data_IF_334791143559
#
_entry.id   IF_334791143559
#
_cell.length_a   1.000
_cell.length_b   1.000
_cell.length_c   1.000
_cell.angle_alpha   90.00
_cell.angle_beta   90.00
_cell.angle_gamma   90.00
#
_symmetry.space_group_name_H-M   'P 1'
#
loop_
_entity.id
_entity.type
_entity.pdbx_description
1 polymer ?
#
# COMPACT_ATOMS: atom_id res chain seq x y z
N UNK A 1 -12.70 42.98 -11.53
CA UNK A 1 -10.86 43.38 -10.87
C UNK A 1 -10.31 43.12 -10.45
N UNK A 2 -9.93 42.28 -11.34
CA UNK A 2 -8.40 41.00 -10.79
C UNK A 2 -7.40 42.23 -11.02
N UNK A 3 -6.86 42.18 -9.78
CA UNK A 3 -5.45 43.33 -9.91
C UNK A 3 -4.21 42.13 -10.34
N UNK A 4 -3.91 42.80 -11.16
CA UNK A 4 -2.19 42.10 -11.54
C UNK A 4 -1.72 42.72 -10.39
N UNK A 5 -1.07 41.70 -9.51
CA UNK A 5 -0.25 42.03 -8.27
C UNK A 5 0.84 41.45 -9.00
N UNK A 6 2.10 41.99 -9.65
CA UNK A 6 3.72 42.51 -9.41
C UNK A 6 4.04 41.33 -8.95
N UNK A 7 4.66 40.29 -10.11
CA UNK A 7 5.92 39.65 -10.32
C UNK A 7 7.04 40.00 -9.10
N UNK A 8 6.93 39.05 -8.16
CA UNK A 8 7.55 39.15 -6.82
C UNK A 8 8.76 38.73 -7.80
N UNK A 9 10.26 39.00 -7.02
CA UNK A 9 12.02 38.31 -7.22
C UNK A 9 11.73 37.73 -7.05
N UNK A 10 11.47 36.15 -7.96
CA UNK A 10 12.04 35.15 -7.42
C UNK A 10 13.21 34.07 -6.85
N UNK A 11 13.70 35.05 -6.59
CA UNK A 11 15.27 35.11 -5.42
C UNK A 11 14.61 35.80 -4.20
N UNK A 12 13.75 34.94 -3.52
CA UNK A 12 13.80 35.13 -1.84
C UNK A 12 15.53 34.71 -1.46
N UNK A 13 16.62 35.60 -1.22
CA UNK A 13 17.62 35.09 -0.50
C UNK A 13 17.91 34.47 0.45
N UNK A 14 16.68 33.17 0.63
CA UNK A 14 16.93 32.41 1.47
C UNK A 14 18.30 31.74 1.74
N UNK A 15 19.40 31.99 3.08
CA UNK A 15 20.47 31.78 2.76
C UNK A 15 20.63 30.18 2.66
N UNK A 16 19.93 29.41 1.92
CA UNK A 16 20.09 27.96 1.58
C UNK A 16 21.47 27.82 1.42
N UNK A 17 21.78 26.16 1.10
CA UNK A 17 23.10 25.98 0.87
C UNK A 17 22.75 25.76 -0.81
N UNK A 18 22.14 25.24 -1.21
CA UNK A 18 21.81 24.85 -2.30
C UNK A 18 20.86 26.12 -2.96
N UNK A 19 21.23 26.38 -4.39
CA UNK A 19 20.41 27.19 -5.07
C UNK A 19 19.58 26.98 -6.02
N UNK A 20 18.65 25.32 -5.94
CA UNK A 20 17.87 25.08 -6.41
C UNK A 20 17.37 24.33 -5.77
N UNK A 21 15.71 24.24 -5.24
CA UNK A 21 15.12 23.78 -4.82
C UNK A 21 14.24 22.71 -5.98
N UNK A 22 13.87 21.71 -5.09
CA UNK A 22 12.98 19.60 -5.54
C UNK A 22 11.69 20.58 -6.47
N UNK A 23 11.01 21.88 -6.38
CA UNK A 23 9.78 22.28 -7.40
C UNK A 23 10.66 22.65 -8.56
N UNK A 24 11.66 23.17 -8.47
CA UNK A 24 12.71 23.51 -9.97
C UNK A 24 13.36 21.96 -10.70
N UNK A 25 13.50 21.14 -9.92
CA UNK A 25 13.88 19.85 -10.27
C UNK A 25 12.71 19.24 -11.18
N UNK A 26 11.75 19.27 -10.01
CA UNK A 26 10.15 18.48 -11.03
C UNK A 26 10.00 19.19 -12.40
N UNK A 27 10.35 20.42 -12.24
CA UNK A 27 9.34 20.93 -13.54
C UNK A 27 10.97 20.10 -14.46
N UNK A 28 11.84 19.85 -14.73
CA UNK A 28 13.09 19.53 -15.57
C UNK A 28 12.40 18.23 -15.79
N UNK A 29 11.69 17.41 -14.82
CA UNK A 29 10.90 15.93 -15.48
C UNK A 29 9.82 16.12 -16.28
N UNK A 30 8.98 17.28 -16.03
CA UNK A 30 8.19 17.55 -16.82
C UNK A 30 8.33 18.09 -18.57
N UNK A 31 9.33 19.17 -18.42
CA UNK A 31 9.98 19.73 -19.57
C UNK A 31 11.41 19.24 -19.66
N UNK A 32 12.24 18.82 -20.38
CA UNK A 32 13.64 18.48 -20.37
C UNK A 32 14.55 19.46 -21.21
N UNK A 33 13.88 20.25 -21.78
CA UNK A 33 14.38 21.23 -22.69
C UNK A 33 14.59 22.66 -21.68
N UNK A 34 13.92 22.62 -20.31
CA UNK A 34 14.87 23.41 -19.82
C UNK A 34 16.07 23.61 -19.07
N UNK A 35 16.77 22.22 -19.04
CA UNK A 35 17.64 21.61 -18.74
C UNK A 35 19.00 23.08 -19.52
N UNK A 36 18.40 23.45 -20.30
CA UNK A 36 19.51 24.70 -21.05
C UNK A 36 19.46 25.54 -20.41
N UNK A 37 18.43 26.31 -19.75
CA UNK A 37 18.27 27.57 -19.37
C UNK A 37 18.86 27.41 -17.64
N UNK A 38 19.00 26.19 -17.11
CA UNK A 38 19.74 25.82 -16.07
C UNK A 38 21.20 25.36 -16.09
N UNK A 39 21.79 26.35 -17.11
CA UNK A 39 22.63 25.91 -17.45
C UNK A 39 23.80 24.88 -17.86
N UNK A 40 22.36 24.07 -18.22
CA UNK A 40 23.08 22.69 -18.58
C UNK A 40 23.39 21.62 -17.61
N UNK A 41 23.99 20.42 -17.90
CA UNK A 41 24.26 19.46 -16.78
C UNK A 41 25.29 19.95 -16.10
N UNK A 42 26.26 21.00 -15.95
CA UNK A 42 27.21 21.30 -15.74
C UNK A 42 26.47 22.26 -14.54
N UNK A 43 25.96 23.43 -15.03
CA UNK A 43 25.48 24.46 -13.81
C UNK A 43 24.42 23.65 -13.04
N UNK A 44 23.72 22.42 -13.32
CA UNK A 44 22.99 21.80 -12.57
C UNK A 44 23.39 21.21 -11.18
N UNK A 45 25.06 20.31 -11.77
CA UNK A 45 25.66 19.94 -10.52
C UNK A 45 26.32 20.81 -9.80
N UNK A 46 26.57 21.86 -10.28
CA UNK A 46 27.62 23.47 -9.47
C UNK A 46 25.90 23.99 -8.73
N UNK A 47 24.90 23.67 -8.93
CA UNK A 47 23.68 24.39 -8.45
C UNK A 47 23.19 23.24 -6.69
N UNK A 48 23.38 22.12 -7.25
CA UNK A 48 23.26 21.04 -6.43
C UNK A 48 24.47 20.84 -5.54
N UNK A 49 25.25 21.58 -5.40
CA UNK A 49 26.82 20.92 -5.04
C UNK A 49 27.16 19.82 -4.99
N UNK A 50 27.24 19.02 -6.80
CA UNK A 50 27.55 17.71 -6.74
C UNK A 50 29.31 17.83 -7.67
N UNK A 51 30.18 17.45 -7.80
CA UNK A 51 31.54 17.31 -8.48
C UNK A 51 30.92 16.45 -9.44
N UNK A 52 30.81 16.88 -10.67
CA UNK A 52 30.54 15.96 -11.78
C UNK A 52 31.54 15.01 -12.34
N UNK A 53 32.92 14.97 -11.21
CA UNK A 53 33.88 13.93 -11.87
C UNK A 53 34.04 13.22 -10.51
N UNK A 54 33.90 13.71 -9.34
CA UNK A 54 34.07 12.94 -8.08
C UNK A 54 33.00 12.20 -7.43
N UNK A 55 32.16 12.92 -7.72
CA UNK A 55 30.37 12.79 -6.89
C UNK A 55 30.34 13.70 -5.90
N UNK A 56 29.76 12.91 -4.73
CA UNK A 56 29.46 13.68 -3.29
C UNK A 56 30.43 13.13 -2.31
N UNK A 57 30.31 14.20 -1.66
CA UNK A 57 31.83 13.72 -0.69
C UNK A 57 31.01 13.46 0.57
N UNK A 58 31.85 12.48 0.96
CA UNK A 58 31.07 11.84 2.65
C UNK A 58 30.99 12.79 3.98
N UNK A 59 31.73 13.63 3.28
CA UNK A 59 31.18 15.03 4.74
C UNK A 59 30.77 16.26 3.72
N UNK A 60 29.79 16.15 4.00
CA UNK A 60 28.89 17.84 3.48
C UNK A 60 29.01 18.78 4.46
N UNK A 61 29.69 18.12 5.75
CA UNK A 61 29.18 18.92 7.16
C UNK A 61 30.06 20.72 7.02
N UNK A 62 30.62 20.59 5.91
CA UNK A 62 31.60 22.09 5.78
C UNK A 62 31.38 22.89 5.65
N UNK A 63 30.61 24.14 6.40
CA UNK A 63 29.83 25.59 6.14
C UNK A 63 30.51 26.41 6.13
N UNK A 64 31.08 27.25 5.69
CA UNK A 64 32.20 28.48 5.08
C UNK A 64 31.75 29.56 6.60
N UNK A 65 30.84 29.63 6.95
CA UNK A 65 30.38 30.35 8.19
C UNK A 65 30.73 29.48 9.55
N UNK A 66 30.38 28.45 9.54
CA UNK A 66 30.73 27.68 11.00
C UNK A 66 31.78 26.58 11.19
N UNK A 67 32.54 26.27 10.13
CA UNK A 67 33.51 25.47 10.14
C UNK A 67 32.93 23.86 10.14
N UNK A 68 33.74 22.70 10.68
CA UNK A 68 33.38 21.35 10.70
C UNK A 68 32.38 21.40 11.76
N UNK A 69 31.38 21.77 11.80
CA UNK A 69 30.58 21.61 12.85
C UNK A 69 30.61 19.90 13.63
N UNK A 70 31.24 19.24 14.79
CA UNK A 70 31.31 18.68 15.09
C UNK A 70 30.54 17.82 16.07
N UNK A 71 29.03 17.72 15.33
CA UNK A 71 27.70 17.09 15.81
C UNK A 71 27.82 16.04 15.35
N UNK A 72 27.45 15.21 16.27
CA UNK A 72 27.21 13.82 15.43
C UNK A 72 25.73 13.93 14.38
N UNK A 73 26.21 15.13 13.31
CA UNK A 73 24.88 15.26 12.69
C UNK A 73 25.28 13.86 11.45
N UNK A 74 24.30 13.56 11.16
CA UNK A 74 23.95 12.27 10.16
C UNK A 74 24.77 13.18 8.70
N UNK A 75 25.23 12.22 8.04
CA UNK A 75 26.06 12.92 6.30
C UNK A 75 24.89 12.56 5.91
N UNK A 76 24.70 14.22 4.89
CA UNK A 76 23.82 14.89 4.24
C UNK A 76 22.53 14.70 4.56
N UNK A 77 22.15 15.12 5.89
CA UNK A 77 21.34 15.40 6.78
C UNK A 77 20.01 16.60 5.82
N UNK A 78 20.78 18.20 6.03
CA UNK A 78 20.72 19.47 5.11
C UNK A 78 20.37 19.34 3.65
N UNK A 79 20.96 17.82 3.44
CA UNK A 79 20.53 17.91 1.23
C UNK A 79 19.27 16.54 1.80
N UNK A 80 18.74 16.09 2.50
CA UNK A 80 17.62 15.05 2.91
C UNK A 80 16.49 16.39 3.63
N UNK A 81 17.29 17.63 4.15
CA UNK A 81 15.70 18.30 4.53
C UNK A 81 15.14 18.98 3.29
N UNK A 82 15.63 19.13 2.57
CA UNK A 82 15.48 19.98 1.33
C UNK A 82 15.30 19.66 0.23
N UNK A 83 15.17 18.07 -0.01
CA UNK A 83 15.32 17.47 -1.34
C UNK A 83 14.44 16.27 -0.84
N UNK A 84 13.85 15.59 0.60
CA UNK A 84 13.40 14.38 1.09
C UNK A 84 14.63 13.49 0.87
N UNK A 85 14.25 12.34 1.45
CA UNK A 85 14.75 10.81 1.09
C UNK A 85 14.11 10.12 -0.05
N UNK A 86 14.98 9.31 -0.77
CA UNK A 86 14.87 8.33 -1.47
C UNK A 86 14.32 7.23 -1.18
N UNK A 87 13.12 7.23 -0.40
CA UNK A 87 12.73 5.70 -0.03
C UNK A 87 11.38 5.87 -0.58
N UNK A 88 11.07 4.61 -1.05
CA UNK A 88 9.54 3.86 -1.78
C UNK A 88 9.02 3.82 -0.36
N UNK A 89 7.72 4.74 -0.27
CA UNK A 89 7.12 4.35 1.02
C UNK A 89 6.48 2.82 1.04
N UNK A 90 6.83 2.41 1.97
CA UNK A 90 5.95 1.21 2.19
C UNK A 90 4.61 0.91 1.59
N UNK A 91 4.16 -0.03 1.76
CA UNK A 91 2.72 -0.27 0.84
C UNK A 91 2.07 -0.51 2.82
N UNK A 92 0.86 -0.02 2.88
CA UNK A 92 0.08 -0.04 3.95
C UNK A 92 -0.12 -1.72 4.31
N UNK A 93 0.37 -1.88 5.42
CA UNK A 93 -0.24 -3.27 5.77
C UNK A 93 -1.54 -3.21 6.33
N UNK A 94 -2.28 -4.09 5.41
CA UNK A 94 -3.59 -4.24 5.83
C UNK A 94 -3.69 -5.33 7.04
N UNK A 95 -4.86 -4.87 7.45
CA UNK A 95 -5.31 -5.69 8.93
C UNK A 95 -5.79 -7.22 8.41
N UNK A 96 -5.22 -8.08 8.79
CA UNK A 96 -6.02 -9.39 8.50
C UNK A 96 -7.62 -9.47 8.86
N UNK A 97 -8.12 -8.69 9.61
CA UNK A 97 -9.75 -8.27 9.46
C UNK A 97 -10.55 -7.72 8.33
N UNK A 98 -9.80 -6.55 7.82
CA UNK A 98 -9.64 -5.96 6.51
C UNK A 98 -9.16 -6.78 5.40
N UNK A 99 -8.13 -8.14 5.62
CA UNK A 99 -8.71 -9.29 4.50
C UNK A 99 -9.66 -10.51 4.50
N UNK A 100 -10.09 -10.28 5.63
CA UNK A 100 -11.40 -11.51 5.70
C UNK A 100 -12.79 -10.25 5.33
N UNK A 101 -12.89 -9.19 5.76
CA UNK A 101 -13.83 -8.51 5.28
C UNK A 101 -13.85 -8.23 3.79
N UNK A 102 -12.95 -8.06 2.85
CA UNK A 102 -12.48 -8.10 1.68
C UNK A 102 -13.00 -9.20 0.98
N UNK A 103 -12.69 -10.41 1.63
CA UNK A 103 -12.67 -11.76 0.70
C UNK A 103 -14.21 -11.95 1.13
N UNK A 104 -15.03 -11.27 2.38
CA UNK A 104 -16.55 -11.70 2.37
C UNK A 104 -17.11 -10.78 1.39
N UNK A 105 -16.89 -10.22 0.99
CA UNK A 105 -17.83 -9.87 -0.37
C UNK A 105 -18.03 -10.61 -1.63
N UNK A 106 -17.31 -11.74 -1.50
CA UNK A 106 -17.87 -12.91 -2.91
C UNK A 106 -19.21 -13.51 -2.68
N UNK A 107 -19.79 -13.28 -3.98
CA UNK A 107 -21.05 -13.71 -3.63
C UNK A 107 -20.98 -15.00 -3.63
N UNK A 108 -19.99 -15.67 -3.88
CA UNK A 108 -19.90 -17.26 -3.50
C UNK A 108 -20.03 -17.79 -2.08
N UNK A 109 -19.45 -17.14 -1.68
CA UNK A 109 -18.84 -16.98 0.37
C UNK A 109 -20.41 -17.38 0.61
N UNK A 110 -21.09 -15.95 0.51
CA UNK A 110 -22.23 -15.00 1.04
C UNK A 110 -23.23 -16.30 0.31
N UNK A 111 -23.18 -16.52 -0.91
CA UNK A 111 -24.52 -17.73 -0.88
C UNK A 111 -24.43 -19.23 -0.18
N UNK A 112 -22.92 -19.81 0.42
CA UNK A 112 -22.34 -20.59 1.04
C UNK A 112 -23.09 -20.49 2.71
N UNK A 113 -22.70 -19.28 3.00
CA UNK A 113 -22.85 -18.94 4.29
C UNK A 113 -24.67 -18.99 4.65
N UNK A 114 -25.45 -18.81 3.62
CA UNK A 114 -26.45 -18.53 3.86
C UNK A 114 -27.62 -20.12 3.26
N UNK A 115 -26.64 -20.64 2.65
CA UNK A 115 -27.06 -22.30 2.41
C UNK A 115 -26.66 -22.83 3.77
N UNK A 116 -26.05 -22.65 4.21
CA UNK A 116 -24.79 -23.40 5.77
C UNK A 116 -25.87 -22.81 6.87
N UNK A 117 -26.85 -21.74 6.73
CA UNK A 117 -27.62 -21.46 8.22
C UNK A 117 -28.93 -21.69 7.56
N UNK A 118 -29.64 -22.21 6.59
CA UNK A 118 -30.45 -22.74 6.02
C UNK A 118 -30.70 -24.30 6.69
N UNK A 119 -29.42 -25.20 6.63
CA UNK A 119 -29.31 -26.46 6.38
C UNK A 119 -29.36 -27.03 7.92
N UNK A 120 -29.00 -25.94 8.75
CA UNK A 120 -28.26 -25.70 10.25
C UNK A 120 -29.67 -25.89 10.68
N UNK A 121 -30.64 -24.77 9.97
CA UNK A 121 -32.47 -24.35 10.73
C UNK A 121 -33.17 -25.68 10.68
N UNK A 122 -33.50 -26.36 9.45
CA UNK A 122 -33.79 -27.22 8.97
C UNK A 122 -33.51 -28.70 9.63
N UNK A 123 -31.99 -29.06 9.91
CA UNK A 123 -31.28 -29.75 10.91
C UNK A 123 -31.80 -29.83 11.82
N UNK A 124 -31.63 -28.79 12.82
CA UNK A 124 -32.29 -28.94 13.90
C UNK A 124 -33.86 -28.97 14.34
N UNK A 125 -34.07 -28.28 13.19
CA UNK A 125 -36.24 -28.59 13.01
C UNK A 125 -36.71 -29.78 13.23
N UNK A 126 -35.68 -30.87 12.02
CA UNK A 126 -36.32 -32.50 12.33
C UNK A 126 -35.10 -33.12 13.27
N UNK A 127 -34.18 -32.18 14.16
CA UNK A 127 -33.63 -33.24 15.08
C UNK A 127 -34.95 -32.65 15.91
N UNK A 128 -35.55 -31.98 16.05
CA UNK A 128 -36.22 -31.58 17.55
C UNK A 128 -37.43 -32.29 16.86
N UNK A 129 -38.32 -32.17 15.90
CA UNK A 129 -39.51 -33.32 15.33
C UNK A 129 -39.18 -34.61 16.04
N UNK A 130 -38.15 -35.14 15.29
CA UNK A 130 -37.47 -37.03 15.61
C UNK A 130 -37.31 -37.39 17.24
N UNK A 131 -37.45 -36.68 17.65
CA UNK A 131 -36.71 -36.25 19.34
C UNK A 131 -38.34 -36.53 19.81
N UNK A 132 -39.36 -35.93 19.11
CA UNK A 132 -40.91 -35.83 20.12
C UNK A 132 -41.58 -37.63 19.50
N UNK A 133 -41.10 -37.73 18.69
CA UNK A 133 -42.00 -39.02 18.03
C UNK A 133 -41.23 -40.23 18.41
N UNK A 134 -39.46 -40.20 18.06
CA UNK A 134 -38.60 -41.36 19.16
C UNK A 134 -38.86 -41.90 20.62
N UNK A 135 -39.89 -41.63 21.34
CA UNK A 135 -40.85 -43.06 22.27
C UNK A 135 -40.68 -43.70 21.64
N UNK A 136 -40.88 -44.56 20.67
CA UNK A 136 -41.35 -45.64 20.62
C UNK A 136 -40.25 -46.35 19.66
N UNK A 137 -39.06 -47.36 20.31
CA UNK A 137 -38.23 -48.37 19.46
C UNK A 137 -38.94 -49.34 19.02
N UNK A 138 -39.48 -48.75 17.97
CA UNK A 138 -40.40 -50.01 16.66
C UNK A 138 -39.22 -49.75 15.01
N UNK A 139 -37.84 -51.19 15.78
CA UNK A 139 -37.29 -51.25 14.37
C UNK A 139 -38.16 -51.37 13.32
N UNK A 140 -38.27 -50.20 12.44
CA UNK A 140 -38.92 -50.63 11.10
C UNK A 140 -37.96 -51.36 9.87
N UNK A 141 -38.16 -52.90 9.88
CA UNK A 141 -38.58 -53.50 8.65
C UNK A 141 -37.66 -53.65 7.25
N UNK A 142 -36.44 -53.59 7.53
CA UNK A 142 -35.51 -53.61 6.56
C UNK A 142 -35.13 -55.15 6.99
N UNK A 143 -36.16 -56.34 6.30
CA UNK A 143 -35.95 -57.77 5.91
C UNK A 143 -37.01 -58.24 5.32
N UNK A 144 -37.88 -57.32 4.36
CA UNK A 144 -38.45 -58.48 3.51
C UNK A 144 -38.02 -58.04 1.89
N UNK A 145 -37.21 -58.53 1.35
CA UNK A 145 -36.99 -58.41 0.18
C UNK A 145 -37.76 -58.80 -0.87
N UNK A 146 -38.76 -58.28 -2.15
CA UNK A 146 -39.32 -58.83 -2.90
C UNK A 146 -38.95 -60.56 -3.50
N UNK A 147 -39.72 -61.36 -3.21
CA UNK A 147 -39.09 -62.67 -3.55
C UNK A 147 -38.53 -62.54 -5.19
N UNK A 148 -39.10 -61.57 -6.24
CA UNK A 148 -38.57 -61.31 -7.66
C UNK A 148 -37.11 -61.04 -7.53
N UNK A 149 -36.59 -60.76 -6.39
CA UNK A 149 -35.36 -60.23 -6.24
C UNK A 149 -34.40 -61.62 -6.13
N UNK A 150 -34.60 -62.42 -5.35
CA UNK A 150 -33.94 -63.60 -6.00
C UNK A 150 -33.42 -64.39 -7.32
N UNK A 151 -35.22 -64.14 -7.96
CA UNK A 151 -34.96 -64.86 -9.96
C UNK A 151 -33.59 -64.02 -10.16
N UNK A 152 -32.94 -62.77 -9.98
CA UNK A 152 -32.20 -61.96 -10.66
C UNK A 152 -30.89 -63.12 -10.84
N UNK A 153 -30.57 -63.32 -9.86
CA UNK A 153 -28.96 -64.17 -9.99
C UNK A 153 -28.99 -65.70 -9.40
N UNK A 154 -29.85 -65.81 -10.82
CA UNK A 154 -29.98 -67.76 -11.07
C UNK A 154 -29.57 -68.02 -12.63
#
# INVERSE_FOLDING_TARGET
MYTEDVKAPLLHSNKQKFDITQDQLNSLIEQPMLLSSFGGTFGLCQALQVDPTLGLSPDESFHPTYGILSTPHLAFEERRAMFGGNEIPEAPSTSFFSLVWAAYKDQTLIMLTIASFVSLAVGIWEINRTVILQMNPRWVGWMVWPSWVLWLWW
#
